data_IF_780497223479
#
_entry.id   IF_780497223479
#
_cell.length_a   1.000
_cell.length_b   1.000
_cell.length_c   1.000
_cell.angle_alpha   90.00
_cell.angle_beta   90.00
_cell.angle_gamma   90.00
#
_symmetry.space_group_name_H-M   'P 1'
#
loop_
_entity.id
_entity.type
_entity.pdbx_description
1 polymer ?
#
# COMPACT_ATOMS: atom_id res chain seq x y z
N UNK A 1 10.81 -6.82 6.44
CA UNK A 1 9.59 -7.83 6.07
C UNK A 1 10.32 -8.38 5.05
N UNK A 2 10.27 -8.36 3.89
CA UNK A 2 10.63 -9.50 2.74
C UNK A 2 11.80 -10.43 3.11
N UNK A 3 13.04 -9.92 3.51
CA UNK A 3 14.04 -10.93 4.07
C UNK A 3 13.47 -12.23 4.81
N UNK A 4 12.69 -11.22 6.54
CA UNK A 4 11.95 -12.46 6.92
C UNK A 4 11.32 -13.24 6.34
N UNK A 5 10.88 -13.03 4.89
CA UNK A 5 9.61 -13.98 4.63
C UNK A 5 10.72 -14.74 3.48
N UNK A 6 11.50 -14.55 2.94
CA UNK A 6 12.12 -15.73 2.20
C UNK A 6 12.96 -16.76 3.59
N UNK A 7 13.65 -16.02 4.49
CA UNK A 7 14.06 -16.74 5.64
C UNK A 7 12.87 -17.91 5.94
N UNK A 8 11.92 -17.68 6.31
CA UNK A 8 10.52 -18.28 6.86
C UNK A 8 10.24 -19.22 5.57
N UNK A 9 10.43 -19.24 4.61
CA UNK A 9 10.44 -19.75 3.25
C UNK A 9 11.75 -21.01 2.70
N UNK A 10 12.75 -20.55 3.10
CA UNK A 10 14.11 -21.12 2.64
C UNK A 10 14.07 -20.81 1.18
N UNK A 11 13.95 -19.92 1.29
CA UNK A 11 14.33 -18.99 -0.16
C UNK A 11 15.55 -18.06 -0.29
N UNK A 12 16.90 -18.84 -0.88
CA UNK A 12 17.65 -17.83 -1.08
C UNK A 12 18.16 -16.66 -1.75
N UNK A 13 17.01 -15.61 -1.55
CA UNK A 13 17.04 -14.36 -1.86
C UNK A 13 17.15 -13.26 -0.92
N UNK A 14 17.73 -11.85 -1.51
CA UNK A 14 17.64 -10.63 -0.35
C UNK A 14 16.60 -9.88 -1.25
N UNK A 15 16.05 -9.11 -0.56
CA UNK A 15 15.67 -7.85 -0.82
C UNK A 15 16.39 -6.28 -0.05
N UNK A 16 16.68 -5.61 -0.99
CA UNK A 16 17.44 -4.46 -0.84
C UNK A 16 16.85 -3.44 -1.28
N UNK A 17 16.99 -1.85 -0.48
CA UNK A 17 16.80 -0.72 -1.04
C UNK A 17 17.88 0.18 -1.69
N UNK A 18 17.02 0.41 -2.70
CA UNK A 18 17.96 1.49 -3.68
C UNK A 18 17.34 2.96 -4.08
N UNK A 19 18.15 3.72 -3.58
CA UNK A 19 17.51 4.93 -3.27
C UNK A 19 18.01 5.03 -4.92
N UNK A 20 16.59 5.71 -5.81
CA UNK A 20 17.08 6.06 -7.29
C UNK A 20 16.19 7.40 -7.61
N UNK A 21 17.51 8.62 -8.22
CA UNK A 21 16.73 9.72 -8.17
C UNK A 21 15.88 9.63 -9.86
N UNK A 22 14.49 10.83 -9.23
CA UNK A 22 13.74 10.58 -10.78
C UNK A 22 14.29 10.63 -12.15
N UNK A 23 15.63 10.72 -12.55
CA UNK A 23 16.21 11.62 -13.94
C UNK A 23 16.89 10.05 -13.98
N UNK A 24 17.46 9.11 -12.97
CA UNK A 24 17.73 7.75 -13.14
C UNK A 24 16.74 6.57 -13.20
N UNK A 25 15.57 6.78 -12.94
CA UNK A 25 14.55 5.69 -12.86
C UNK A 25 14.90 4.54 -13.93
N UNK A 26 14.57 5.16 -14.88
CA UNK A 26 14.25 4.39 -16.13
C UNK A 26 16.19 3.31 -16.25
N UNK A 27 16.76 3.87 -16.32
CA UNK A 27 18.24 3.14 -16.00
C UNK A 27 18.30 2.21 -14.87
N UNK A 28 17.78 2.68 -14.15
CA UNK A 28 18.10 1.83 -12.90
C UNK A 28 16.87 1.04 -12.85
N UNK A 29 16.24 0.96 -13.53
CA UNK A 29 14.96 -0.20 -13.29
C UNK A 29 15.32 -1.38 -15.02
N UNK A 30 16.10 -0.35 -15.97
CA UNK A 30 17.11 -1.99 -16.63
C UNK A 30 18.05 -2.08 -16.16
N UNK A 31 18.25 -1.59 -15.48
CA UNK A 31 19.81 -2.24 -15.01
C UNK A 31 19.29 -3.33 -13.71
N UNK A 32 18.49 -3.31 -13.51
CA UNK A 32 18.00 -4.63 -12.35
C UNK A 32 17.88 -5.29 -13.22
N UNK A 33 16.54 -5.24 -14.08
CA UNK A 33 16.59 -6.91 -15.32
C UNK A 33 17.66 -7.27 -15.45
N UNK A 34 18.79 -6.32 -16.17
CA UNK A 34 19.95 -6.50 -16.54
C UNK A 34 21.40 -7.78 -15.98
N UNK A 35 20.77 -7.10 -14.83
CA UNK A 35 21.75 -7.76 -13.17
C UNK A 35 20.84 -9.31 -13.22
N UNK A 36 19.70 -9.67 -13.59
CA UNK A 36 18.67 -10.70 -13.40
C UNK A 36 18.32 -10.63 -11.83
N UNK A 37 17.97 -9.33 -11.24
CA UNK A 37 17.06 -9.32 -10.10
C UNK A 37 15.49 -10.16 -10.88
N UNK A 38 14.76 -10.26 -9.74
CA UNK A 38 13.49 -11.37 -10.30
C UNK A 38 12.37 -10.11 -10.15
N UNK A 39 12.02 -8.58 -9.58
CA UNK A 39 11.82 -7.89 -9.45
C UNK A 39 12.16 -6.55 -8.46
N UNK A 40 10.99 -5.75 -8.03
CA UNK A 40 11.49 -4.37 -7.14
C UNK A 40 9.98 -4.16 -7.14
N UNK A 41 9.90 -3.62 -5.29
CA UNK A 41 8.70 -2.75 -5.17
C UNK A 41 9.25 -1.16 -5.62
N UNK A 42 7.89 -0.13 -5.87
CA UNK A 42 7.94 0.95 -6.14
C UNK A 42 7.82 1.90 -5.59
N UNK A 43 8.38 2.86 -4.67
CA UNK A 43 7.27 4.18 -4.08
C UNK A 43 7.19 5.16 -4.60
N UNK A 44 6.91 6.55 -3.83
CA UNK A 44 6.80 7.69 -4.61
C UNK A 44 8.44 8.38 -4.53
N UNK A 45 8.54 8.75 -5.94
CA UNK A 45 7.61 9.28 -6.84
C UNK A 45 7.23 8.25 -7.92
N UNK A 46 8.00 7.16 -8.06
CA UNK A 46 8.49 6.65 -9.58
C UNK A 46 7.01 5.89 -9.58
N UNK A 47 5.97 5.78 -9.06
CA UNK A 47 4.81 4.66 -9.45
C UNK A 47 4.02 4.89 -11.01
N UNK A 48 3.92 5.93 -11.22
CA UNK A 48 3.79 6.70 -12.59
C UNK A 48 4.88 6.18 -13.80
N UNK A 49 6.03 6.52 -13.53
CA UNK A 49 7.23 6.17 -14.38
C UNK A 49 7.20 4.79 -14.27
N UNK A 50 7.01 4.18 -13.56
CA UNK A 50 7.13 2.79 -13.18
C UNK A 50 5.66 1.87 -14.59
N UNK A 51 5.12 1.99 -14.44
CA UNK A 51 3.81 1.98 -15.18
C UNK A 51 3.99 2.44 -16.94
N UNK A 52 4.96 3.51 -16.92
CA UNK A 52 5.24 3.93 -18.30
C UNK A 52 6.36 2.74 -18.72
N UNK A 53 6.86 2.47 -18.14
CA UNK A 53 8.60 1.60 -18.59
C UNK A 53 8.22 0.18 -18.48
N UNK A 54 6.78 0.01 -17.99
CA UNK A 54 6.65 -1.73 -18.06
C UNK A 54 6.28 -2.28 -19.40
N UNK A 55 6.68 -3.49 -19.32
CA UNK A 55 5.95 -4.11 -21.31
C UNK A 55 4.43 -4.56 -21.06
N UNK A 56 3.91 -4.51 -19.67
CA UNK A 56 2.32 -4.49 -19.41
C UNK A 56 2.22 -4.43 -18.00
N UNK A 57 1.35 -3.29 -17.77
CA UNK A 57 0.91 -2.58 -16.49
C UNK A 57 -0.42 -2.79 -16.35
N UNK A 58 -0.50 -2.91 -15.02
CA UNK A 58 -2.00 -3.24 -14.05
C UNK A 58 -2.49 -1.15 -13.99
N UNK A 59 -2.97 -0.83 -15.02
CA UNK A 59 -3.43 0.90 -14.67
C UNK A 59 -1.44 1.94 -14.86
N UNK A 60 -2.50 3.14 -14.38
CA UNK A 60 -1.45 3.88 -14.56
C UNK A 60 -0.56 4.16 -13.16
N UNK A 61 -0.82 3.56 -12.17
CA UNK A 61 0.07 3.59 -10.85
C UNK A 61 0.39 2.14 -10.48
N UNK A 62 2.12 1.60 -10.85
CA UNK A 62 2.96 0.25 -10.61
C UNK A 62 3.24 0.77 -8.98
N UNK A 63 3.66 -0.35 -7.96
CA UNK A 63 3.49 -0.38 -6.96
C UNK A 63 5.09 -1.43 -6.80
N UNK A 64 4.84 -2.51 -7.91
CA UNK A 64 5.27 -4.20 -8.04
C UNK A 64 5.23 -3.80 -9.29
N UNK A 65 6.93 -4.45 -9.56
CA UNK A 65 7.50 -5.27 -11.09
C UNK A 65 8.11 -6.14 -10.62
N UNK A 66 7.65 -6.92 -11.99
CA UNK A 66 8.33 -8.58 -11.96
C UNK A 66 9.14 -8.79 -13.37
N UNK A 67 10.21 -9.00 -13.02
CA UNK A 67 11.41 -8.96 -14.15
C UNK A 67 11.22 -10.68 -14.78
N UNK A 68 10.48 -11.24 -16.29
CA UNK A 68 10.66 -12.81 -16.73
C UNK A 68 10.85 -12.28 -18.13
N UNK A 69 12.08 -13.07 -18.73
CA UNK A 69 12.39 -13.60 -20.46
C UNK A 69 12.72 -12.47 -20.69
N UNK A 70 13.01 -11.51 -20.40
CA UNK A 70 13.52 -9.81 -20.68
C UNK A 70 12.49 -8.80 -20.66
N UNK A 71 11.29 -8.85 -19.92
CA UNK A 71 10.15 -8.34 -20.05
C UNK A 71 9.72 -7.93 -18.64
N UNK A 72 9.36 -6.86 -18.38
CA UNK A 72 8.96 -6.23 -16.88
C UNK A 72 7.69 -6.09 -17.39
N UNK A 73 6.75 -6.43 -15.97
CA UNK A 73 5.41 -6.79 -15.46
C UNK A 73 4.90 -5.49 -14.47
N UNK A 74 4.58 -4.74 -14.84
CA UNK A 74 4.18 -3.87 -13.95
C UNK A 74 2.63 -4.28 -12.83
N UNK A 75 2.78 -3.84 -11.64
CA UNK A 75 1.65 -4.69 -10.70
C UNK A 75 1.15 -3.25 -9.62
N UNK A 76 -0.25 -3.31 -9.42
CA UNK A 76 -0.54 -2.08 -8.14
C UNK A 76 -1.24 -3.33 -7.26
N UNK A 77 -0.30 -3.61 -6.11
CA UNK A 77 -0.28 -3.97 -5.32
C UNK A 77 -0.96 -3.72 -3.98
N UNK A 78 -1.38 -1.92 -3.83
CA UNK A 78 -1.76 -1.57 -3.20
C UNK A 78 -3.19 -1.92 -3.07
N UNK A 79 -4.07 -2.58 -3.97
CA UNK A 79 -5.32 -2.82 -3.77
C UNK A 79 -5.86 -3.88 -2.63
N UNK A 80 -4.78 -4.67 -2.24
CA UNK A 80 -5.01 -5.75 -1.38
C UNK A 80 -4.87 -4.76 0.10
N UNK A 81 -4.63 -3.95 0.58
CA UNK A 81 -4.86 -3.30 1.75
C UNK A 81 -6.58 -3.32 1.40
N UNK A 82 -7.11 -2.59 0.53
CA UNK A 82 -8.66 -3.04 0.76
C UNK A 82 -9.69 -4.18 0.44
N UNK A 83 -8.87 -5.72 -0.31
CA UNK A 83 -9.40 -6.48 -0.73
C UNK A 83 -10.12 -7.05 0.86
N UNK A 84 -10.93 -7.27 0.30
CA UNK A 84 -12.33 -8.16 1.29
C UNK A 84 -13.07 -6.84 2.16
N UNK A 85 -12.57 -5.99 2.05
CA UNK A 85 -13.56 -4.80 2.57
C UNK A 85 -14.84 -4.23 1.51
N UNK A 86 -15.80 -4.83 2.05
CA UNK A 86 -17.31 -4.52 1.46
C UNK A 86 -17.70 -3.11 2.15
N UNK A 87 -17.63 -2.21 1.04
CA UNK A 87 -18.42 -1.03 1.62
C UNK A 87 -18.84 -0.44 0.55
N UNK A 88 -20.63 -0.03 0.44
CA UNK A 88 -21.44 0.58 -0.13
C UNK A 88 -21.09 2.33 -0.30
N UNK A 89 -20.54 2.53 0.88
CA UNK A 89 -20.37 4.07 0.92
C UNK A 89 -18.87 4.50 1.49
N UNK A 90 -17.78 4.94 0.64
CA UNK A 90 -16.44 5.66 0.91
C UNK A 90 -16.21 6.71 1.53
N UNK A 91 -15.39 7.07 2.47
CA UNK A 91 -15.26 8.38 3.02
C UNK A 91 -13.49 8.16 2.37
N UNK A 92 -13.13 8.67 1.42
CA UNK A 92 -11.56 8.87 1.00
C UNK A 92 -11.00 10.15 1.08
N UNK A 93 -10.09 10.12 1.92
CA UNK A 93 -9.44 11.30 2.85
C UNK A 93 -8.04 11.55 2.40
N UNK A 94 -7.71 12.18 1.21
CA UNK A 94 -6.51 12.63 0.24
C UNK A 94 -6.86 12.43 -0.84
N UNK A 95 -5.89 13.11 -2.10
CA UNK A 95 -6.31 13.19 -3.30
C UNK A 95 -4.84 12.63 -4.17
N UNK A 96 -4.07 12.44 -3.38
CA UNK A 96 -2.35 12.09 -3.60
C UNK A 96 -2.09 10.39 -4.52
N UNK A 97 -0.97 10.63 -4.66
CA UNK A 97 -0.60 8.69 -5.17
C UNK A 97 -1.44 7.88 -4.54
N UNK A 98 -1.22 7.72 -3.23
CA UNK A 98 -2.14 6.46 -2.56
C UNK A 98 -3.37 6.81 -2.94
N UNK A 99 -4.02 7.35 -2.08
CA UNK A 99 -5.47 7.37 -3.07
C UNK A 99 -5.96 7.29 -4.48
N UNK A 100 -4.84 7.59 -5.20
CA UNK A 100 -5.09 7.61 -6.95
C UNK A 100 -5.16 5.60 -7.07
N UNK A 101 -3.66 5.37 -6.25
CA UNK A 101 -4.03 3.68 -6.61
C UNK A 101 -4.91 3.03 -5.59
N UNK A 102 -5.57 3.42 -4.53
CA UNK A 102 -6.09 2.79 -3.99
C UNK A 102 -7.99 2.54 -4.74
N UNK A 103 -8.27 3.84 -5.30
CA UNK A 103 -9.30 4.65 -6.02
C UNK A 103 -9.94 3.22 -7.14
N UNK A 104 -9.49 2.38 -7.72
CA UNK A 104 -9.79 1.39 -8.74
C UNK A 104 -10.50 0.06 -7.84
N UNK A 105 -9.64 -0.12 -6.33
CA UNK A 105 -9.70 -1.00 -5.97
C UNK A 105 -11.01 -0.96 -5.18
N UNK A 106 -11.69 0.28 -4.60
CA UNK A 106 -12.83 0.36 -3.46
C UNK A 106 -14.17 0.43 -4.39
N UNK A 107 -15.04 0.06 -3.45
CA UNK A 107 -16.56 -0.48 -4.01
C UNK A 107 -17.46 0.42 -3.82
N UNK A 108 -18.47 0.81 -4.28
CA UNK A 108 -19.99 1.57 -3.88
C UNK A 108 -19.39 2.69 -4.16
N UNK A 109 -20.35 3.97 -3.67
CA UNK A 109 -19.88 5.31 -3.79
C UNK A 109 -19.24 6.52 -3.08
N UNK A 110 -18.02 6.80 -3.60
CA UNK A 110 -16.71 7.09 -3.00
C UNK A 110 -16.76 8.22 -2.76
N UNK A 111 -16.41 9.00 -1.52
CA UNK A 111 -16.31 10.40 -1.58
C UNK A 111 -15.12 10.89 -1.34
N UNK A 112 -14.43 11.76 -1.50
CA UNK A 112 -13.03 12.06 -1.62
C UNK A 112 -13.15 13.46 -0.97
N UNK A 113 -12.27 13.55 -0.13
CA UNK A 113 -11.96 14.84 0.93
C UNK A 113 -10.52 15.10 0.46
N UNK A 114 -10.45 16.59 0.20
CA UNK A 114 -8.97 16.89 0.67
C UNK A 114 -8.63 18.30 1.04
N UNK A 115 -7.23 18.81 1.89
CA UNK A 115 -7.34 20.12 2.02
C UNK A 115 -7.24 21.52 0.88
N UNK A 116 -6.94 20.69 -0.32
CA UNK A 116 -7.50 21.44 -1.40
C UNK A 116 -8.54 21.29 -2.22
N UNK A 117 -9.73 20.26 -1.65
CA UNK A 117 -11.00 20.57 -2.44
C UNK A 117 -11.77 20.38 -0.79
N UNK A 118 -12.46 19.38 -1.16
CA UNK A 118 -13.93 19.21 0.04
C UNK A 118 -13.18 18.70 1.50
N UNK A 119 -13.65 20.19 2.39
CA UNK A 119 -12.94 19.39 3.60
C UNK A 119 -14.02 20.45 4.78
N UNK A 120 -14.31 20.16 5.96
CA UNK A 120 -13.20 18.78 6.53
C UNK A 120 -14.65 17.42 5.82
N UNK A 121 -13.63 16.49 6.14
CA UNK A 121 -13.85 15.20 5.64
C UNK A 121 -15.56 14.62 6.70
N UNK A 122 -16.23 13.94 5.67
CA UNK A 122 -17.80 13.63 6.29
C UNK A 122 -17.64 12.56 6.24
N UNK A 123 -17.57 11.42 7.50
CA UNK A 123 -17.68 9.87 7.16
C UNK A 123 -18.92 10.09 7.93
N UNK A 124 -20.13 10.23 8.30
CA UNK A 124 -21.29 9.81 9.02
C UNK A 124 -22.04 8.92 8.53
N UNK A 125 -22.41 8.42 7.15
CA UNK A 125 -22.91 7.78 6.84
C UNK A 125 -21.93 6.81 5.91
N UNK A 126 -20.92 6.79 6.03
CA UNK A 126 -19.46 5.67 5.19
C UNK A 126 -19.70 4.63 5.85
N UNK A 127 -19.53 3.65 5.42
CA UNK A 127 -19.11 2.16 5.81
C UNK A 127 -17.88 2.38 5.90
N UNK A 128 -16.51 2.70 4.99
CA UNK A 128 -15.33 2.72 4.87
C UNK A 128 -14.63 4.26 5.46
N UNK A 129 -13.85 3.92 6.11
CA UNK A 129 -12.67 5.57 6.14
C UNK A 129 -11.41 5.52 6.14
N UNK A 130 -11.08 5.94 4.80
CA UNK A 130 -9.58 5.36 4.20
C UNK A 130 -9.09 6.76 3.72
N UNK A 131 -8.38 6.85 5.22
CA UNK A 131 -7.16 7.84 5.74
C UNK A 131 -5.68 7.56 4.28
N UNK A 132 -5.65 8.38 3.60
CA UNK A 132 -4.52 8.35 2.78
C UNK A 132 -3.80 9.28 2.45
N UNK A 133 -3.62 10.27 3.44
CA UNK A 133 -2.50 11.55 3.98
C UNK A 133 -1.74 10.90 4.72
N UNK A 134 -0.81 11.87 4.87
CA UNK A 134 0.59 11.46 5.84
C UNK A 134 0.32 12.12 7.43
N UNK A 135 -0.93 12.34 7.82
CA UNK A 135 -1.51 13.12 8.88
C UNK A 135 -1.50 11.87 9.87
N UNK A 136 -1.26 12.10 11.01
CA UNK A 136 -0.75 10.82 12.11
C UNK A 136 -1.89 11.82 13.69
N UNK A 137 -1.25 12.82 13.94
CA UNK A 137 -1.58 13.41 15.27
C UNK A 137 -2.71 13.70 15.37
N UNK A 138 -3.60 14.84 14.29
CA UNK A 138 -4.86 15.04 14.07
C UNK A 138 -6.43 14.35 14.23
N UNK A 139 -6.98 13.94 14.45
CA UNK A 139 -8.44 13.59 14.01
C UNK A 139 -9.31 14.75 13.74
N UNK A 140 -9.29 14.80 11.91
CA UNK A 140 -10.08 15.34 11.07
C UNK A 140 -11.78 14.51 10.93
N UNK A 141 -11.64 13.47 11.33
CA UNK A 141 -13.08 12.59 11.46
C UNK A 141 -13.28 12.07 12.27
N UNK A 142 -14.36 11.62 13.16
CA UNK A 142 -14.67 10.35 14.03
C UNK A 142 -15.09 9.50 13.48
N UNK A 143 -14.57 8.56 14.03
CA UNK A 143 -15.19 6.64 13.59
C UNK A 143 -16.71 6.77 14.33
N UNK A 144 -17.36 5.66 13.67
CA UNK A 144 -18.44 5.38 14.64
C UNK A 144 -18.57 3.68 14.63
N UNK A 145 -19.34 3.17 15.64
CA UNK A 145 -19.33 2.16 15.46
C UNK A 145 -19.83 1.33 14.12
N UNK A 146 -19.41 0.43 14.07
CA UNK A 146 -20.06 -0.77 12.57
C UNK A 146 -19.23 -0.08 11.53
N UNK A 147 -18.13 0.55 11.21
CA UNK A 147 -17.48 1.38 10.22
C UNK A 147 -16.34 0.58 10.25
N UNK A 148 -15.60 0.40 9.23
CA UNK A 148 -14.39 0.10 8.84
C UNK A 148 -13.41 1.18 8.51
N UNK A 149 -11.96 1.35 9.42
CA UNK A 149 -10.94 2.29 9.02
C UNK A 149 -9.75 1.31 8.11
N UNK A 150 -9.42 2.21 7.25
CA UNK A 150 -8.04 1.71 6.59
C UNK A 150 -7.41 3.39 6.96
N UNK A 151 -6.39 3.20 7.71
CA UNK A 151 -5.19 4.36 7.51
C UNK A 151 -3.67 3.66 7.34
N UNK A 152 -3.09 4.46 5.49
CA UNK A 152 -2.29 4.11 5.58
C UNK A 152 -1.12 5.01 6.14
N UNK A 153 -1.47 5.87 7.27
CA UNK A 153 -0.26 6.59 8.45
C UNK A 153 -0.03 5.36 9.00
N UNK A 154 1.24 5.24 9.33
CA UNK A 154 1.84 4.66 10.42
C UNK A 154 3.00 5.64 10.80
N UNK A 155 3.48 5.25 12.28
CA UNK A 155 4.45 5.68 12.81
C UNK A 155 5.75 4.45 13.11
N UNK A 156 6.77 5.40 12.68
CA UNK A 156 8.01 4.50 13.12
C UNK A 156 8.57 3.91 14.33
N UNK A 157 7.56 4.05 15.52
CA UNK A 157 7.78 3.92 17.16
C UNK A 157 6.84 2.53 17.02
N UNK A 158 5.58 2.57 15.67
CA UNK A 158 4.76 1.27 15.96
C UNK A 158 3.44 2.06 17.10
N UNK A 159 3.35 3.32 17.05
CA UNK A 159 2.17 3.88 18.03
C UNK A 159 1.20 4.08 17.22
N UNK A 160 0.27 3.79 17.93
CA UNK A 160 -1.36 4.14 16.71
C UNK A 160 -1.63 5.87 16.37
N UNK A 161 -2.00 5.94 14.98
CA UNK A 161 -2.20 7.53 14.62
C UNK A 161 -3.99 7.56 15.70
N UNK A 162 -4.09 9.01 15.53
CA UNK A 162 -5.33 9.67 15.97
C UNK A 162 -6.58 9.47 15.76
N UNK A 163 -6.33 8.82 14.29
CA UNK A 163 -7.60 7.71 13.61
C UNK A 163 -7.31 6.54 14.26
N UNK A 164 -6.47 5.76 14.31
CA UNK A 164 -6.23 4.50 14.63
C UNK A 164 -6.90 4.65 15.78
N UNK A 165 -6.53 4.73 16.90
CA UNK A 165 -6.37 5.60 18.35
C UNK A 165 -8.42 5.37 18.40
N UNK A 166 -8.65 6.60 17.74
CA UNK A 166 -10.15 6.51 18.25
C UNK A 166 -11.40 5.87 17.46
N UNK A 167 -10.58 5.01 16.14
CA UNK A 167 -11.53 4.00 15.31
C UNK A 167 -11.36 2.60 16.70
N UNK A 168 -10.52 2.06 16.96
CA UNK A 168 -10.27 1.54 18.27
C UNK A 168 -11.26 1.30 19.37
N UNK A 169 -11.35 2.89 19.58
CA UNK A 169 -11.84 3.05 21.13
C UNK A 169 -13.63 2.89 20.66
N UNK A 170 -14.42 3.17 19.56
CA UNK A 170 -15.51 2.62 19.57
C UNK A 170 -15.34 1.42 18.67
N UNK A 171 -14.66 0.55 18.92
CA UNK A 171 -14.99 -1.18 18.54
C UNK A 171 -14.53 -1.18 16.96
N UNK A 172 -14.20 -0.10 15.56
CA UNK A 172 -14.82 -0.08 14.45
C UNK A 172 -13.05 -1.50 14.05
N UNK A 173 -13.87 -1.82 13.03
CA UNK A 173 -12.41 -2.66 12.10
C UNK A 173 -11.53 -1.92 12.03
N UNK A 174 -9.84 -2.05 12.16
CA UNK A 174 -8.56 -1.70 11.58
C UNK A 174 -8.06 -2.18 10.89
N UNK A 175 -7.47 -1.83 9.63
CA UNK A 175 -6.30 -1.54 8.67
C UNK A 175 -5.86 -0.58 9.07
N UNK A 176 -4.58 -0.95 10.13
CA UNK A 176 -2.96 -0.10 10.33
C UNK A 176 -2.33 0.45 9.62
N UNK A 177 -1.41 1.04 9.30
CA UNK A 177 -0.90 1.43 8.46
C UNK A 177 0.37 -0.20 8.41
N UNK A 178 0.74 -0.09 9.01
CA UNK A 178 1.67 -1.78 9.40
C UNK A 178 0.92 -2.95 8.70
N UNK A 179 -0.28 -2.97 9.19
CA UNK A 179 -1.15 -3.89 8.16
C UNK A 179 -1.12 -3.50 6.71
N UNK A 180 -1.59 -2.53 6.48
CA UNK A 180 -1.17 -2.04 5.14
C UNK A 180 -0.25 -2.71 3.97
N UNK A 181 1.39 -2.39 4.73
CA UNK A 181 2.39 -2.74 4.16
C UNK A 181 2.82 -3.98 4.14
N UNK A 182 1.94 -5.38 5.40
CA UNK A 182 1.75 -6.73 5.21
C UNK A 182 1.17 -6.85 4.05
N UNK A 183 -0.04 -6.57 3.87
CA UNK A 183 -1.39 -6.85 2.47
C UNK A 183 -0.72 -6.75 1.09
N UNK A 184 -0.33 -5.55 1.15
CA UNK A 184 0.47 -4.98 -0.22
C UNK A 184 2.09 -6.12 -0.86
N UNK A 185 2.71 -5.89 0.61
CA UNK A 185 3.69 -6.63 0.41
C UNK A 185 3.85 -8.27 0.27
N UNK A 186 2.57 -8.65 0.99
CA UNK A 186 2.66 -9.97 0.67
C UNK A 186 2.23 -10.53 -0.72
N UNK A 187 1.28 -9.87 -1.24
CA UNK A 187 0.84 -9.95 -3.26
C UNK A 187 2.40 -9.79 -3.81
N UNK A 188 2.63 -8.73 -3.43
CA UNK A 188 4.25 -8.25 -3.97
C UNK A 188 5.32 -9.94 -4.24
N UNK A 189 5.36 -10.50 -2.80
CA UNK A 189 5.98 -11.92 -2.84
C UNK A 189 5.67 -12.73 -3.19
N UNK A 190 4.53 -13.18 -3.19
CA UNK A 190 3.73 -13.91 -3.88
C UNK A 190 4.03 -13.97 -6.08
N UNK A 191 3.83 -12.58 -6.00
CA UNK A 191 4.16 -12.27 -7.49
C UNK A 191 4.91 -12.54 -8.21
N UNK A 192 6.46 -12.43 -7.65
CA UNK A 192 7.94 -12.59 -7.94
C UNK A 192 8.27 -14.24 -7.58
N UNK A 193 7.53 -14.81 -6.64
CA UNK A 193 8.34 -16.22 -5.71
C UNK A 193 7.40 -17.15 -6.25
N UNK A 194 5.64 -17.16 -6.59
CA UNK A 194 5.14 -18.03 -7.21
C UNK A 194 4.71 -18.74 -5.96
N UNK A 195 5.02 -18.44 -4.37
CA UNK A 195 5.13 -19.20 -3.35
C UNK A 195 4.34 -18.12 -2.41
N UNK A 196 2.93 -19.18 -1.71
CA UNK A 196 2.21 -18.35 -0.65
C UNK A 196 3.06 -17.45 0.33
N UNK A 197 2.72 -16.12 0.51
CA UNK A 197 3.53 -15.36 1.53
C UNK A 197 3.41 -15.70 2.74
N UNK A 198 4.19 -16.23 3.48
CA UNK A 198 4.31 -16.61 5.00
C UNK A 198 3.92 -14.81 5.91
N UNK A 199 2.77 -14.86 6.12
CA UNK A 199 2.23 -13.61 6.65
C UNK A 199 2.01 -13.33 7.92
N UNK A 200 2.30 -14.34 8.85
CA UNK A 200 3.03 -14.15 10.31
C UNK A 200 3.85 -13.76 10.63
N UNK A 201 4.97 -14.15 9.53
CA UNK A 201 6.13 -13.26 9.78
C UNK A 201 6.70 -12.31 8.82
N UNK A 202 5.88 -11.83 8.41
CA UNK A 202 6.11 -10.15 7.10
C UNK A 202 5.37 -9.84 8.67
N UNK A 203 3.89 -10.08 9.32
CA UNK A 203 3.73 -9.01 10.22
C UNK A 203 4.55 -9.07 11.16
N UNK A 204 4.93 -10.04 11.87
CA UNK A 204 6.03 -9.77 12.73
C UNK A 204 7.66 -9.20 12.48
N UNK A 205 7.89 -9.52 11.22
CA UNK A 205 8.91 -8.17 11.23
C UNK A 205 8.66 -7.23 10.96
N UNK A 206 7.81 -6.53 10.32
CA UNK A 206 6.85 -4.97 10.06
C UNK A 206 6.78 -4.95 11.86
N UNK A 207 6.24 -5.24 12.72
CA UNK A 207 6.24 -4.80 13.93
C UNK A 207 6.90 -5.17 15.03
N UNK A 208 8.15 -5.49 14.66
CA UNK A 208 9.10 -5.66 15.71
C UNK A 208 10.24 -4.73 15.02
N UNK A 209 10.79 -3.95 14.37
CA UNK A 209 11.41 -2.77 13.49
C UNK A 209 11.14 -1.43 14.51
#
# INVERSE_FOLDING_TARGET
MHNAAFAARGLDWAYVACEVAPERFDSAIRGLDDLGFAGANVTIPHKRAAAGLSDEAEGPSVNTLVFRDGRSFGFNTDKEIVAGIEAERVCLIGDGGAAAALLPALTGEVRTFSRTGKWPPDASDADLILNATPVRDELFVEPRPGQTVVDLAYRADGGATALVEAARAVGCEVVDGLEALVRQGAASFELWTGVAPPVDAMRAAVRSA
#
